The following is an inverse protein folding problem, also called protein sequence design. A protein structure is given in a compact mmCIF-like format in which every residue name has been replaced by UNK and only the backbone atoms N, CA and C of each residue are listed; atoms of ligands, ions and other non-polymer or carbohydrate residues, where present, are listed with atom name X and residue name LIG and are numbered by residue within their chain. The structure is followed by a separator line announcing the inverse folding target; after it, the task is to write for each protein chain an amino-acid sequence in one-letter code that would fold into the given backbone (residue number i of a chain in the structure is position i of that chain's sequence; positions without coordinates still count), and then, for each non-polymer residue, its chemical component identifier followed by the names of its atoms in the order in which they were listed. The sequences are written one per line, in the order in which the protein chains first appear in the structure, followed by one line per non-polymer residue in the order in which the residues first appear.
data_IF_709169865862
#
_entry.id   IF_709169865862
#
_cell.length_a   1.000
_cell.length_b   1.000
_cell.length_c   1.000
_cell.angle_alpha   90.00
_cell.angle_beta   90.00
_cell.angle_gamma   90.00
#
_symmetry.space_group_name_H-M   'P 1'
#
loop_
_entity.id
_entity.type
_entity.pdbx_description
1 polymer ?
#
# COMPACT_ATOMS: atom_id res chain seq x y z
N UNK A 1 -33.24 15.48 -5.30
CA UNK A 1 -33.53 15.24 -7.06
C UNK A 1 -35.36 14.77 -7.30
N UNK A 2 -34.93 13.40 -7.21
CA UNK A 2 -36.50 13.08 -7.13
C UNK A 2 -37.90 13.46 -6.99
N UNK A 3 -38.07 13.68 -6.02
CA UNK A 3 -38.85 14.65 -5.24
C UNK A 3 -39.32 15.67 -6.01
N UNK A 4 -38.00 16.64 -6.32
CA UNK A 4 -38.03 17.54 -7.05
C UNK A 4 -38.45 17.19 -8.51
N UNK A 5 -38.03 16.45 -9.17
CA UNK A 5 -38.22 16.25 -10.68
C UNK A 5 -39.81 15.28 -10.34
N UNK A 6 -40.49 14.69 -9.72
CA UNK A 6 -41.66 14.45 -9.73
C UNK A 6 -42.64 15.19 -9.56
N UNK A 7 -42.39 16.54 -8.68
CA UNK A 7 -42.93 18.04 -8.16
C UNK A 7 -43.44 18.43 -9.87
N UNK A 8 -42.10 19.06 -10.13
CA UNK A 8 -41.61 19.48 -11.46
C UNK A 8 -42.65 18.91 -12.36
N UNK A 9 -42.53 17.79 -12.90
CA UNK A 9 -43.27 16.87 -13.94
C UNK A 9 -44.80 16.81 -13.18
N UNK A 10 -45.46 16.35 -12.25
CA UNK A 10 -46.92 16.63 -12.28
C UNK A 10 -47.34 18.35 -11.94
N UNK A 11 -46.84 18.75 -12.01
CA UNK A 11 -46.97 20.56 -12.54
C UNK A 11 -46.83 20.70 -13.72
N UNK A 12 -45.88 20.15 -14.88
CA UNK A 12 -45.78 20.11 -15.92
C UNK A 12 -47.18 19.31 -16.42
N UNK A 13 -47.41 18.26 -16.07
CA UNK A 13 -48.28 17.21 -16.75
C UNK A 13 -50.08 17.93 -16.39
N UNK A 14 -49.89 18.64 -15.28
CA UNK A 14 -51.23 19.21 -15.03
C UNK A 14 -51.59 20.48 -15.72
N UNK A 15 -50.83 21.30 -15.98
CA UNK A 15 -50.82 22.21 -16.55
C UNK A 15 -51.27 22.01 -18.28
N UNK A 16 -50.58 20.70 -18.74
CA UNK A 16 -50.66 20.39 -20.13
C UNK A 16 -51.68 19.59 -20.27
N UNK A 17 -52.42 18.93 -19.61
CA UNK A 17 -53.83 18.47 -19.11
C UNK A 17 -55.48 19.32 -18.84
N UNK A 18 -54.51 20.92 -18.39
CA UNK A 18 -55.87 21.96 -18.45
C UNK A 18 -55.84 22.40 -19.52
N UNK A 19 -54.92 23.18 -20.62
CA UNK A 19 -54.30 23.31 -22.12
C UNK A 19 -55.38 22.44 -22.72
N UNK A 20 -54.92 21.15 -22.81
CA UNK A 20 -56.09 20.10 -23.57
C UNK A 20 -57.50 20.68 -23.56
N UNK A 21 -57.90 20.17 -22.06
CA UNK A 21 -59.10 20.45 -21.76
C UNK A 21 -60.22 22.07 -22.67
N UNK A 22 -59.02 22.55 -21.67
CA UNK A 22 -59.95 23.64 -22.30
C UNK A 22 -59.62 24.07 -23.92
N UNK A 23 -58.89 23.33 -25.08
CA UNK A 23 -58.71 23.91 -26.17
C UNK A 23 -59.98 22.85 -26.72
N UNK A 24 -60.45 21.55 -25.84
CA UNK A 24 -61.40 20.91 -26.35
C UNK A 24 -63.29 21.30 -26.12
N UNK A 25 -62.78 22.28 -24.86
CA UNK A 25 -64.27 23.23 -24.75
C UNK A 25 -64.23 24.38 -25.54
N UNK A 26 -63.42 25.10 -26.61
CA UNK A 26 -63.29 26.07 -27.09
C UNK A 26 -63.96 25.47 -28.35
N UNK A 27 -62.95 24.99 -28.88
CA UNK A 27 -63.58 24.24 -29.90
C UNK A 27 -64.80 23.71 -30.46
N UNK A 28 -65.31 23.02 -29.58
CA UNK A 28 -67.05 22.69 -29.49
C UNK A 28 -67.82 23.98 -29.41
N UNK A 29 -67.52 25.36 -28.44
CA UNK A 29 -68.14 26.27 -27.99
C UNK A 29 -67.84 27.34 -29.61
N UNK A 30 -66.72 27.39 -30.74
CA UNK A 30 -66.47 27.67 -31.92
C UNK A 30 -67.58 27.25 -32.86
N UNK A 31 -67.43 25.91 -32.86
CA UNK A 31 -68.20 25.16 -33.60
C UNK A 31 -69.58 25.53 -33.45
N UNK A 32 -69.83 25.39 -32.69
CA UNK A 32 -71.65 25.73 -31.93
C UNK A 32 -72.31 26.98 -32.55
N UNK A 33 -71.14 28.14 -32.34
CA UNK A 33 -71.20 29.21 -32.81
C UNK A 33 -71.59 29.44 -34.07
N UNK A 34 -70.50 28.35 -34.81
CA UNK A 34 -70.10 28.91 -36.74
C UNK A 34 -71.58 28.35 -36.82
N UNK A 35 -72.10 27.11 -36.49
CA UNK A 35 -73.65 26.23 -37.17
C UNK A 35 -74.58 27.32 -36.83
N UNK A 36 -74.98 28.07 -35.52
CA UNK A 36 -75.62 28.97 -35.26
C UNK A 36 -76.07 30.10 -35.54
N UNK A 37 -74.68 30.64 -36.42
CA UNK A 37 -74.30 31.73 -37.34
C UNK A 37 -74.91 31.61 -38.52
N UNK A 38 -74.29 30.24 -39.65
CA UNK A 38 -74.86 29.62 -40.58
C UNK A 38 -76.43 29.13 -40.44
N UNK A 39 -76.97 28.92 -40.06
CA UNK A 39 -78.21 27.61 -40.46
C UNK A 39 -79.23 27.76 -39.42
N UNK A 40 -79.27 28.48 -38.19
CA UNK A 40 -80.35 28.67 -36.82
C UNK A 40 -80.84 27.81 -36.08
N UNK A 41 -80.01 25.81 -36.72
CA UNK A 41 -80.48 25.20 -36.02
C UNK A 41 -78.98 24.58 -36.01
N UNK A 42 -78.62 23.70 -35.12
CA UNK A 42 -77.03 23.22 -35.23
C UNK A 42 -77.66 21.29 -35.50
N UNK A 43 -77.21 20.99 -36.42
CA UNK A 43 -77.61 19.38 -36.96
C UNK A 43 -77.01 18.45 -36.09
N UNK A 44 -77.97 18.14 -35.24
CA UNK A 44 -77.70 17.01 -34.49
C UNK A 44 -76.81 16.07 -34.58
N UNK A 45 -76.59 14.93 -35.66
CA UNK A 45 -75.83 13.97 -36.18
C UNK A 45 -74.23 14.97 -36.56
N UNK A 46 -74.26 15.49 -36.98
CA UNK A 46 -73.09 16.83 -36.76
C UNK A 46 -72.59 16.74 -36.15
N UNK A 47 -73.16 17.70 -34.95
CA UNK A 47 -72.89 17.87 -33.80
C UNK A 47 -72.42 16.72 -33.24
N UNK A 48 -72.90 15.42 -32.65
CA UNK A 48 -72.12 14.36 -32.72
C UNK A 48 -71.03 13.98 -33.29
N UNK A 49 -70.59 14.30 -34.31
CA UNK A 49 -69.61 13.54 -34.95
C UNK A 49 -68.33 14.39 -34.86
N UNK A 50 -68.65 15.78 -34.52
CA UNK A 50 -67.84 17.28 -34.13
C UNK A 50 -67.09 16.61 -32.54
N UNK A 51 -68.14 16.22 -31.80
CA UNK A 51 -67.82 16.27 -30.43
C UNK A 51 -67.00 15.15 -30.32
N UNK A 52 -67.26 13.71 -31.05
CA UNK A 52 -66.59 12.76 -30.85
C UNK A 52 -65.15 12.75 -31.63
N UNK A 53 -65.11 13.53 -32.68
CA UNK A 53 -64.28 13.97 -32.98
C UNK A 53 -62.95 15.03 -32.19
N UNK A 54 -63.39 15.54 -31.54
CA UNK A 54 -63.09 16.29 -30.66
C UNK A 54 -62.69 15.31 -29.15
N UNK A 55 -62.86 14.67 -28.79
CA UNK A 55 -63.13 13.87 -27.40
C UNK A 55 -61.68 12.46 -28.01
N UNK A 56 -62.06 12.21 -29.02
CA UNK A 56 -61.43 10.76 -29.59
C UNK A 56 -59.66 11.57 -30.05
N UNK A 57 -59.09 12.97 -30.65
CA UNK A 57 -58.02 13.50 -30.89
C UNK A 57 -57.83 14.00 -29.66
N UNK A 58 -58.23 14.58 -29.12
CA UNK A 58 -57.98 15.16 -27.55
C UNK A 58 -58.03 14.33 -26.63
N UNK A 59 -57.67 12.90 -26.15
CA UNK A 59 -58.08 11.94 -25.62
C UNK A 59 -58.50 12.10 -24.53
N UNK A 60 -59.61 12.93 -23.97
CA UNK A 60 -60.45 12.96 -22.79
C UNK A 60 -62.03 13.09 -23.14
N UNK A 61 -62.95 13.22 -22.07
CA UNK A 61 -64.41 13.25 -22.46
C UNK A 61 -65.47 14.82 -22.41
N UNK A 62 -65.75 14.88 -23.39
CA UNK A 62 -66.40 15.96 -24.04
C UNK A 62 -67.56 15.67 -24.02
N UNK A 63 -68.96 16.82 -23.09
CA UNK A 63 -70.05 16.53 -23.33
C UNK A 63 -70.54 17.84 -22.80
N UNK A 64 -71.75 18.40 -23.41
CA UNK A 64 -72.71 19.45 -23.16
C UNK A 64 -74.19 19.26 -22.11
N UNK A 65 -74.15 19.73 -21.39
CA UNK A 65 -75.32 20.03 -20.08
C UNK A 65 -75.90 20.95 -20.49
N UNK A 66 -77.52 21.01 -20.50
CA UNK A 66 -78.32 22.25 -20.55
C UNK A 66 -78.69 23.11 -19.55
N UNK A 67 -78.98 24.37 -19.51
CA UNK A 67 -79.31 24.89 -18.47
C UNK A 67 -80.01 24.26 -16.89
N UNK A 68 -80.26 23.28 -17.26
CA UNK A 68 -80.80 22.68 -15.86
C UNK A 68 -79.79 21.31 -15.60
N UNK A 69 -78.74 21.00 -16.00
CA UNK A 69 -77.39 20.48 -15.40
C UNK A 69 -77.98 19.10 -16.28
N UNK A 70 -78.77 18.56 -17.40
CA UNK A 70 -79.31 17.66 -18.11
C UNK A 70 -77.70 18.00 -18.85
N UNK A 71 -77.12 16.30 -19.30
CA UNK A 71 -76.28 16.16 -20.78
C UNK A 71 -77.34 15.99 -22.10
N UNK A 72 -76.93 16.73 -22.66
CA UNK A 72 -77.87 16.23 -23.65
C UNK A 72 -76.61 15.72 -25.26
N UNK A 73 -75.59 16.16 -24.94
CA UNK A 73 -75.04 15.20 -26.10
C UNK A 73 -73.50 14.99 -25.67
N UNK A 74 -72.50 13.92 -25.87
CA UNK A 74 -71.70 13.62 -25.31
C UNK A 74 -70.99 12.61 -26.36
N UNK A 75 -69.24 13.79 -26.34
CA UNK A 75 -68.76 12.54 -27.70
C UNK A 75 -68.24 11.14 -27.01
N UNK A 76 -68.57 10.44 -25.94
CA UNK A 76 -68.32 9.43 -26.09
C UNK A 76 -68.41 8.09 -27.06
N UNK A 77 -67.75 7.06 -27.25
CA UNK A 77 -67.87 5.93 -28.10
C UNK A 77 -69.79 5.81 -27.88
N UNK A 78 -69.65 5.43 -26.65
CA UNK A 78 -71.13 4.94 -26.04
C UNK A 78 -72.42 5.55 -26.73
N UNK A 79 -72.11 6.69 -26.61
CA UNK A 79 -73.11 7.70 -27.13
C UNK A 79 -73.69 7.52 -28.60
N UNK A 80 -72.44 7.55 -28.94
CA UNK A 80 -72.57 7.48 -30.86
C UNK A 80 -73.24 6.37 -31.19
N UNK A 81 -73.26 5.06 -30.37
CA UNK A 81 -73.99 3.80 -30.83
C UNK A 81 -75.19 3.99 -30.43
N UNK A 82 -75.41 4.33 -29.38
CA UNK A 82 -76.98 4.06 -28.51
C UNK A 82 -77.51 5.76 -28.38
N UNK A 83 -77.11 6.59 -28.50
CA UNK A 83 -77.75 7.81 -28.13
C UNK A 83 -78.05 8.04 -26.81
N UNK A 84 -77.46 7.18 -26.25
CA UNK A 84 -77.01 7.01 -24.79
C UNK A 84 -75.68 6.70 -23.61
N UNK A 85 -75.44 6.82 -22.65
CA UNK A 85 -74.22 6.86 -22.19
C UNK A 85 -74.40 7.07 -20.47
N UNK A 86 -73.10 6.51 -19.91
CA UNK A 86 -73.14 6.67 -18.55
C UNK A 86 -73.17 8.32 -18.04
N UNK A 87 -72.39 8.81 -18.59
CA UNK A 87 -72.68 10.34 -18.62
C UNK A 87 -74.36 11.05 -18.94
N UNK A 88 -75.00 10.66 -19.58
CA UNK A 88 -76.34 11.04 -19.90
C UNK A 88 -77.59 10.88 -18.65
N UNK A 89 -77.40 10.05 -17.81
CA UNK A 89 -78.41 9.63 -16.60
C UNK A 89 -77.89 10.16 -15.48
N UNK A 90 -76.64 11.37 -15.69
CA UNK A 90 -76.70 12.24 -14.10
C UNK A 90 -77.10 13.48 -14.93
N UNK A 91 -77.51 14.04 -13.26
CA UNK A 91 -77.85 15.45 -13.30
C UNK A 91 -76.84 16.25 -12.91
N UNK A 92 -75.76 16.86 -13.51
CA UNK A 92 -74.93 18.12 -12.74
C UNK A 92 -75.77 19.41 -12.04
N UNK A 93 -75.70 19.29 -10.49
CA UNK A 93 -76.42 20.27 -9.95
C UNK A 93 -75.30 21.94 -10.31
N UNK A 94 -76.85 22.39 -10.29
CA UNK A 94 -76.33 23.74 -10.95
C UNK A 94 -75.27 24.76 -10.52
N UNK A 95 -75.07 24.19 -8.96
CA UNK A 95 -74.07 24.91 -8.10
C UNK A 95 -72.94 24.13 -8.19
N UNK A 96 -72.89 23.28 -9.30
CA UNK A 96 -71.47 22.53 -9.74
C UNK A 96 -71.08 23.29 -10.63
N UNK A 97 -72.11 23.46 -11.83
CA UNK A 97 -72.07 24.08 -12.92
C UNK A 97 -71.16 25.39 -13.10
N UNK A 98 -72.22 26.44 -11.64
CA UNK A 98 -71.55 27.92 -11.90
C UNK A 98 -70.39 27.84 -11.09
N UNK A 99 -69.79 26.84 -10.33
CA UNK A 99 -68.47 26.33 -9.62
C UNK A 99 -67.29 26.27 -10.99
N UNK A 100 -67.79 25.75 -11.80
CA UNK A 100 -66.84 25.57 -12.60
C UNK A 100 -66.57 26.34 -14.02
N UNK A 101 -67.62 27.43 -13.92
CA UNK A 101 -67.58 28.44 -15.01
C UNK A 101 -67.23 29.78 -14.52
N UNK A 102 -67.16 29.93 -13.07
CA UNK A 102 -67.21 31.15 -12.38
C UNK A 102 -65.66 31.33 -11.97
N UNK A 103 -64.25 30.08 -12.22
CA UNK A 103 -63.23 30.47 -11.63
C UNK A 103 -62.12 31.00 -12.61
N UNK A 104 -60.91 31.75 -11.59
CA UNK A 104 -60.12 32.06 -11.97
C UNK A 104 -59.30 31.19 -12.61
N UNK A 105 -59.34 29.73 -12.67
CA UNK A 105 -58.26 28.75 -12.48
C UNK A 105 -58.90 28.19 -13.48
N UNK A 106 -58.22 27.32 -14.54
CA UNK A 106 -58.83 27.03 -16.02
C UNK A 106 -59.54 25.51 -16.24
N UNK A 107 -59.24 24.87 -14.84
CA UNK A 107 -59.84 23.42 -14.42
C UNK A 107 -59.84 23.09 -13.32
N UNK A 108 -60.10 22.34 -12.74
CA UNK A 108 -60.75 22.10 -11.44
C UNK A 108 -60.75 20.29 -11.52
N UNK A 109 -60.23 19.88 -10.04
CA UNK A 109 -60.67 18.13 -10.03
C UNK A 109 -62.06 18.30 -8.92
N UNK A 110 -63.14 17.13 -9.52
CA UNK A 110 -63.93 17.00 -9.29
C UNK A 110 -64.38 15.61 -9.65
N UNK A 111 -65.98 15.09 -9.19
CA UNK A 111 -66.14 13.91 -10.21
C UNK A 111 -67.52 14.36 -10.31
N UNK A 112 -68.08 15.63 -10.86
CA UNK A 112 -69.39 16.02 -11.28
C UNK A 112 -70.62 14.75 -10.71
N UNK A 113 -70.57 14.19 -9.75
CA UNK A 113 -71.32 12.94 -9.39
C UNK A 113 -71.92 11.77 -10.25
N UNK A 114 -70.55 12.11 -11.05
CA UNK A 114 -70.94 10.77 -12.35
C UNK A 114 -69.00 10.24 -12.40
N UNK A 115 -68.44 10.47 -11.89
CA UNK A 115 -67.23 9.50 -12.17
C UNK A 115 -66.71 9.29 -10.44
N UNK A 116 -66.20 7.71 -10.22
CA UNK A 116 -65.85 7.36 -8.83
C UNK A 116 -64.17 7.72 -8.58
N UNK A 117 -63.65 8.19 -9.41
CA UNK A 117 -62.44 8.74 -9.13
C UNK A 117 -62.34 10.14 -9.60
N UNK A 118 -61.53 10.93 -9.07
CA UNK A 118 -61.16 12.25 -9.30
C UNK A 118 -61.08 12.88 -10.58
N UNK A 119 -61.32 13.55 -11.48
CA UNK A 119 -61.10 13.74 -12.84
C UNK A 119 -61.21 15.40 -12.92
N UNK A 120 -59.78 15.92 -13.81
CA UNK A 120 -59.68 16.99 -14.16
C UNK A 120 -61.08 17.55 -15.20
N UNK A 121 -61.29 18.69 -14.64
CA UNK A 121 -62.87 19.17 -15.11
C UNK A 121 -62.34 20.82 -15.69
N UNK A 122 -62.98 20.68 -16.78
CA UNK A 122 -62.53 22.09 -17.32
C UNK A 122 -64.31 22.38 -18.08
N UNK A 123 -65.04 23.84 -17.84
CA UNK A 123 -66.50 24.28 -18.58
C UNK A 123 -66.22 25.56 -19.20
N UNK A 124 -67.00 25.38 -20.27
CA UNK A 124 -66.94 27.02 -20.91
C UNK A 124 -68.69 27.28 -21.32
N UNK A 125 -69.32 28.39 -21.44
CA UNK A 125 -70.01 28.28 -21.73
C UNK A 125 -70.90 28.60 -22.98
N UNK A 126 -71.64 27.51 -23.33
CA UNK A 126 -72.54 28.21 -24.99
C UNK A 126 -73.17 29.20 -24.68
N UNK A 127 -73.12 30.36 -25.73
CA UNK A 127 -73.77 31.26 -25.66
C UNK A 127 -74.23 31.64 -26.64
N UNK A 128 -75.17 32.50 -27.20
CA UNK A 128 -75.75 33.29 -28.21
C UNK A 128 -75.95 34.68 -28.29
N UNK A 129 -74.80 35.23 -29.11
CA UNK A 129 -74.80 37.02 -28.93
C UNK A 129 -75.22 37.46 -27.73
N UNK A 130 -75.59 38.26 -27.69
CA UNK A 130 -76.25 39.14 -26.24
C UNK A 130 -76.68 38.31 -25.47
N UNK A 131 -78.03 37.15 -26.01
CA UNK A 131 -78.95 36.75 -25.48
C UNK A 131 -79.12 35.57 -24.50
N UNK A 132 -77.79 35.56 -23.80
CA UNK A 132 -77.61 34.67 -22.22
C UNK A 132 -77.29 33.17 -22.54
N UNK A 133 -77.23 32.26 -22.00
CA UNK A 133 -76.47 30.89 -22.04
C UNK A 133 -77.77 29.48 -22.05
N UNK A 134 -77.09 28.98 -23.19
CA UNK A 134 -78.06 27.92 -23.76
C UNK A 134 -77.70 26.63 -23.06
N UNK A 135 -76.20 26.32 -22.81
CA UNK A 135 -75.53 24.94 -22.08
C UNK A 135 -74.34 25.81 -21.54
N UNK A 136 -73.77 24.39 -21.26
CA UNK A 136 -72.27 24.26 -20.49
C UNK A 136 -71.60 22.85 -21.57
N UNK A 137 -70.46 23.31 -21.76
CA UNK A 137 -69.78 22.24 -22.08
C UNK A 137 -68.55 22.38 -21.38
N UNK A 138 -68.47 20.77 -20.94
CA UNK A 138 -67.63 19.80 -20.38
C UNK A 138 -66.57 19.55 -21.05
N UNK A 139 -65.50 18.97 -20.52
CA UNK A 139 -64.08 18.12 -21.09
C UNK A 139 -63.57 17.65 -19.40
N UNK A 140 -63.52 16.25 -19.71
CA UNK A 140 -63.11 15.90 -18.13
C UNK A 140 -61.59 14.93 -18.82
N UNK A 141 -60.83 14.37 -17.83
CA UNK A 141 -59.66 13.84 -18.16
C UNK A 141 -59.44 13.03 -16.77
N UNK A 142 -59.18 11.81 -16.67
CA UNK A 142 -59.04 10.85 -15.20
C UNK A 142 -57.33 11.49 -14.63
N UNK A 143 -57.39 11.42 -13.03
CA UNK A 143 -56.35 11.47 -12.33
C UNK A 143 -55.53 10.66 -12.51
N UNK A 144 -56.10 9.26 -12.92
CA UNK A 144 -55.17 8.35 -12.31
C UNK A 144 -54.28 7.50 -13.30
N UNK A 145 -54.63 8.47 -14.62
CA UNK A 145 -53.43 8.25 -16.11
C UNK A 145 -51.96 8.81 -15.57
N UNK A 146 -52.22 10.14 -14.99
CA UNK A 146 -51.02 10.90 -14.50
C UNK A 146 -50.25 10.21 -13.17
N UNK A 147 -50.49 9.60 -12.40
CA UNK A 147 -50.46 9.16 -11.26
C UNK A 147 -49.56 7.84 -11.37
N UNK A 148 -50.13 6.86 -12.54
CA UNK A 148 -49.65 5.79 -12.80
C UNK A 148 -48.51 6.08 -13.49
N UNK A 149 -48.30 6.81 -14.53
CA UNK A 149 -46.97 7.63 -15.00
C UNK A 149 -45.89 8.04 -14.44
N UNK A 150 -46.81 8.42 -13.58
CA UNK A 150 -45.83 9.37 -12.12
C UNK A 150 -45.10 7.99 -11.59
N UNK A 151 -46.11 6.95 -11.08
CA UNK A 151 -45.28 5.85 -10.16
C UNK A 151 -43.81 4.95 -11.03
N UNK A 152 -44.30 5.12 -12.35
CA UNK A 152 -43.67 3.69 -13.50
C UNK A 152 -41.99 4.81 -13.71
N UNK A 153 -42.44 6.12 -13.85
CA UNK A 153 -41.31 6.92 -13.79
C UNK A 153 -40.43 6.81 -12.64
N UNK A 154 -41.01 6.98 -11.14
CA UNK A 154 -40.31 6.79 -10.07
C UNK A 154 -39.58 5.74 -9.67
N UNK A 155 -40.54 4.51 -9.97
CA UNK A 155 -39.84 3.73 -9.81
C UNK A 155 -38.86 3.10 -10.67
N UNK A 156 -38.72 3.61 -11.93
CA UNK A 156 -37.40 3.31 -13.14
C UNK A 156 -36.40 4.17 -12.76
N UNK A 157 -36.74 5.37 -12.13
CA UNK A 157 -35.17 5.84 -11.73
C UNK A 157 -34.77 5.60 -10.44
N UNK A 158 -35.64 5.10 -9.27
CA UNK A 158 -35.08 4.67 -8.42
C UNK A 158 -34.28 3.08 -8.40
N UNK A 159 -34.63 2.40 -8.99
CA UNK A 159 -34.36 1.03 -9.79
C UNK A 159 -32.37 1.98 -10.57
N UNK A 160 -32.50 2.52 -11.43
CA UNK A 160 -31.15 2.83 -12.29
C UNK A 160 -30.48 3.91 -11.04
N UNK A 161 -31.09 4.49 -9.90
CA UNK A 161 -30.41 4.99 -9.43
C UNK A 161 -29.85 4.31 -8.02
N UNK A 162 -30.25 3.12 -7.62
CA UNK A 162 -29.73 1.97 -7.11
C UNK A 162 -28.70 1.17 -7.12
N UNK A 163 -28.80 0.68 -8.43
CA UNK A 163 -27.88 -0.57 -9.01
C UNK A 163 -25.92 0.18 -9.23
N UNK A 164 -26.32 1.88 -9.70
CA UNK A 164 -24.76 2.20 -9.56
C UNK A 164 -24.31 2.47 -7.85
N UNK A 165 -24.99 3.36 -7.21
CA UNK A 165 -24.80 3.30 -5.81
C UNK A 165 -24.48 1.65 -5.21
N UNK A 166 -25.00 0.45 -5.15
CA UNK A 166 -24.37 -0.68 -4.62
C UNK A 166 -23.48 -0.68 -5.32
N UNK A 167 -23.02 -0.90 -6.86
CA UNK A 167 -21.90 -1.18 -7.35
C UNK A 167 -20.25 -0.24 -6.57
N UNK A 168 -20.85 1.49 -6.54
CA UNK A 168 -20.14 2.21 -5.99
C UNK A 168 -19.28 1.78 -4.74
N UNK A 169 -20.41 1.79 -4.17
CA UNK A 169 -19.98 0.87 -2.04
C UNK A 169 -19.41 -0.31 -3.07
N UNK A 170 -19.64 -1.36 -3.30
CA UNK A 170 -18.56 -2.60 -3.58
C UNK A 170 -17.40 -1.85 -4.08
N UNK A 171 -16.88 -1.27 -5.16
CA UNK A 171 -16.04 -0.32 -5.43
C UNK A 171 -15.32 -0.16 -4.39
N UNK A 172 -15.75 1.05 -3.42
CA UNK A 172 -14.87 1.57 -2.58
C UNK A 172 -14.74 0.61 -1.46
N UNK A 173 -15.55 -0.26 -1.27
CA UNK A 173 -15.05 -1.20 -0.51
C UNK A 173 -14.15 -2.06 -0.26
N UNK A 174 -13.94 -2.78 -1.33
CA UNK A 174 -12.80 -3.25 -2.42
C UNK A 174 -11.43 -2.54 -2.04
N UNK A 175 -11.42 -1.04 -2.41
CA UNK A 175 -10.54 -0.77 -2.17
C UNK A 175 -9.85 -0.22 -1.09
N UNK A 176 -10.76 0.09 0.17
CA UNK A 176 -10.66 0.57 0.86
C UNK A 176 -9.91 -1.03 1.75
N UNK A 177 -10.51 -1.98 1.44
CA UNK A 177 -9.60 -3.70 2.23
C UNK A 177 -8.46 -3.71 1.09
N UNK A 178 -8.04 -3.11 0.25
CA UNK A 178 -6.73 -3.45 -0.66
C UNK A 178 -5.91 -2.55 0.32
N UNK A 179 -6.57 -1.17 -0.13
CA UNK A 179 -5.23 -0.28 0.49
C UNK A 179 -5.23 0.01 2.34
N UNK A 180 -6.31 0.10 3.32
CA UNK A 180 -5.96 0.43 4.75
C UNK A 180 -5.48 -0.59 5.30
N UNK A 181 -5.81 -2.40 5.13
CA UNK A 181 -5.48 -3.29 5.39
C UNK A 181 -3.74 -3.54 5.33
N UNK A 182 -3.13 -3.56 4.29
CA UNK A 182 -1.88 -3.54 4.19
C UNK A 182 -0.95 -2.32 5.34
N UNK A 183 -1.68 -1.24 5.18
CA UNK A 183 -1.06 -0.06 6.29
C UNK A 183 -1.07 -0.39 7.58
N UNK A 184 -2.23 -0.41 7.97
CA UNK A 184 -2.92 -0.95 9.46
C UNK A 184 -1.57 -2.14 9.78
N UNK A 185 -0.94 -3.00 8.65
CA UNK A 185 -0.52 -4.25 9.39
C UNK A 185 0.72 -3.47 9.26
N UNK A 186 1.36 -2.86 8.56
CA UNK A 186 2.72 -2.16 8.53
C UNK A 186 3.06 -1.36 9.76
N UNK A 187 1.85 -0.55 10.07
CA UNK A 187 1.99 0.12 11.28
C UNK A 187 2.17 -0.55 12.32
N UNK A 188 1.25 -1.62 12.82
CA UNK A 188 1.23 -2.50 13.47
C UNK A 188 2.67 -3.04 14.06
N UNK A 189 3.18 -3.70 12.38
CA UNK A 189 4.69 -4.34 12.36
C UNK A 189 6.13 -3.05 13.07
N UNK A 190 5.82 -1.94 12.30
CA UNK A 190 6.54 -0.90 12.52
C UNK A 190 6.61 -0.49 14.63
N UNK A 191 5.47 -0.69 15.32
CA UNK A 191 5.23 -0.92 16.68
C UNK A 191 6.23 -2.05 17.16
N UNK A 192 5.65 -2.92 16.90
CA UNK A 192 6.44 -4.43 17.02
C UNK A 192 8.14 -4.27 16.87
N UNK A 193 8.30 -3.85 15.74
CA UNK A 193 10.10 -3.27 15.45
C UNK A 193 10.33 -2.11 16.48
N UNK A 194 10.13 -1.50 16.98
CA UNK A 194 10.57 -0.53 18.08
C UNK A 194 10.47 -1.16 19.14
N UNK A 195 9.85 -2.20 19.97
CA UNK A 195 9.96 -2.64 20.79
C UNK A 195 10.87 -4.12 20.67
N UNK A 196 11.54 -3.92 19.81
CA UNK A 196 12.69 -5.12 19.61
C UNK A 196 11.96 -6.41 19.02
N UNK A 197 10.80 -6.47 18.38
CA UNK A 197 10.23 -7.82 17.59
C UNK A 197 10.09 -7.58 15.85
N UNK A 198 11.20 -8.25 15.43
CA UNK A 198 10.96 -8.24 14.05
C UNK A 198 10.78 -9.71 13.24
N UNK A 199 9.70 -10.46 14.11
CA UNK A 199 9.13 -11.68 14.05
C UNK A 199 8.13 -11.45 12.79
N UNK A 200 7.26 -9.99 12.68
CA UNK A 200 6.48 -9.66 12.29
C UNK A 200 6.29 -9.50 10.27
N UNK A 201 5.97 -10.21 9.74
CA UNK A 201 6.06 -9.85 8.20
C UNK A 201 4.58 -9.50 7.10
N UNK A 202 4.56 -8.50 6.62
CA UNK A 202 3.72 -8.18 5.87
C UNK A 202 3.62 -8.98 4.41
N UNK A 203 1.90 -9.64 4.42
CA UNK A 203 1.62 -10.20 3.22
C UNK A 203 1.64 -9.70 2.34
N UNK A 204 2.59 -9.97 0.98
CA UNK A 204 2.17 -9.49 -0.21
C UNK A 204 0.95 -9.15 -1.13
N UNK A 205 -0.07 -8.47 -1.09
CA UNK A 205 -1.09 -8.76 -1.44
C UNK A 205 -1.80 -8.54 -2.77
N UNK A 206 -1.05 -8.09 -3.84
CA UNK A 206 -1.12 -7.49 -4.77
C UNK A 206 0.16 -7.04 -5.78
N UNK A 207 0.13 -6.78 -6.71
CA UNK A 207 1.52 -6.61 -7.82
C UNK A 207 1.53 -4.71 -7.84
N UNK A 208 0.51 -3.81 -6.98
CA UNK A 208 0.41 -2.93 -7.20
C UNK A 208 2.02 -2.06 -6.47
N UNK A 209 1.97 -0.58 -6.15
CA UNK A 209 2.80 0.12 -5.30
C UNK A 209 2.58 -0.07 -3.55
N UNK A 210 1.50 -1.00 -2.95
CA UNK A 210 1.32 -1.16 -1.90
C UNK A 210 2.13 -2.32 -1.84
N UNK A 211 2.12 -3.41 -2.73
CA UNK A 211 2.75 -5.11 -2.69
C UNK A 211 4.40 -4.71 -2.47
N UNK A 212 4.52 -3.83 -3.22
CA UNK A 212 5.89 -3.12 -3.92
C UNK A 212 6.60 -2.75 -2.42
N UNK A 213 5.54 -1.63 -1.76
CA UNK A 213 6.00 -1.47 -0.19
C UNK A 213 6.09 -2.37 0.79
N UNK A 214 5.17 -3.56 0.26
CA UNK A 214 5.12 -4.62 1.40
C UNK A 214 6.37 -5.45 1.33
N UNK A 215 7.12 -5.41 0.31
CA UNK A 215 8.33 -6.10 -0.41
C UNK A 215 9.34 -5.21 0.43
N UNK A 216 9.49 -4.17 0.25
CA UNK A 216 10.69 -3.45 0.55
C UNK A 216 10.50 -3.34 2.31
N UNK A 217 9.43 -3.26 3.07
CA UNK A 217 9.16 -3.05 4.42
C UNK A 217 9.89 -4.29 4.75
N UNK A 218 9.13 -5.22 4.10
CA UNK A 218 9.70 -6.98 4.60
C UNK A 218 11.48 -7.04 4.78
N UNK A 219 11.99 -6.60 3.49
CA UNK A 219 13.46 -6.21 3.16
C UNK A 219 14.21 -5.58 4.31
N UNK A 220 13.49 -4.14 4.81
CA UNK A 220 14.14 -3.55 6.07
C UNK A 220 13.84 -4.43 6.84
N UNK A 221 12.82 -4.88 7.36
CA UNK A 221 12.50 -5.56 8.39
C UNK A 221 13.95 -6.97 8.72
N UNK A 222 13.98 -7.67 7.52
CA UNK A 222 15.12 -8.55 7.91
C UNK A 222 16.59 -7.92 7.79
N UNK A 223 16.93 -7.03 7.19
CA UNK A 223 18.25 -6.31 7.74
C UNK A 223 17.99 -5.74 9.45
N UNK A 224 17.32 -4.72 9.20
CA UNK A 224 17.53 -5.09 11.14
C UNK A 224 17.24 -5.75 12.19
N UNK A 225 16.39 -6.83 11.66
CA UNK A 225 16.73 -7.94 12.32
C UNK A 225 17.86 -8.51 12.17
N UNK A 226 18.72 -8.50 11.03
CA UNK A 226 20.07 -9.44 11.24
C UNK A 226 21.39 -7.98 12.11
N UNK A 227 20.85 -7.03 11.64
CA UNK A 227 21.70 -5.81 12.63
C UNK A 227 21.35 -6.44 14.40
N UNK A 228 20.45 -6.02 14.81
CA UNK A 228 19.76 -6.45 15.90
C UNK A 228 20.52 -7.87 16.63
N UNK A 229 20.42 -8.63 15.21
CA UNK A 229 21.04 -9.57 15.95
C UNK A 229 22.54 -10.28 16.14
N UNK A 230 23.41 -9.61 14.84
CA UNK A 230 24.78 -9.00 14.81
C UNK A 230 25.19 -8.37 15.97
N UNK A 231 24.28 -7.04 16.89
CA UNK A 231 24.29 -5.87 18.10
C UNK A 231 24.15 -7.21 19.02
N UNK A 232 23.39 -8.09 19.34
CA UNK A 232 23.36 -8.97 20.41
C UNK A 232 24.31 -9.92 20.80
N UNK A 233 24.52 -10.79 19.34
CA UNK A 233 26.02 -11.58 19.63
C UNK A 233 27.04 -10.41 20.25
N UNK A 234 27.23 -9.80 19.60
CA UNK A 234 28.32 -9.08 19.50
C UNK A 234 29.06 -8.61 21.03
N UNK A 235 27.86 -7.67 21.71
CA UNK A 235 27.81 -7.74 23.16
C UNK A 235 27.68 -8.99 24.14
N UNK A 236 27.31 -10.23 23.61
CA UNK A 236 27.18 -11.29 24.51
C UNK A 236 29.13 -11.77 24.24
N UNK A 237 29.68 -11.80 23.33
CA UNK A 237 30.85 -12.61 23.16
C UNK A 237 31.97 -11.52 23.44
N UNK A 238 31.71 -9.80 23.56
CA UNK A 238 32.90 -8.83 24.01
C UNK A 238 32.34 -9.55 26.25
N UNK A 239 31.19 -9.37 26.67
CA UNK A 239 31.17 -10.11 27.59
C UNK A 239 31.96 -11.38 28.24
N UNK A 240 31.53 -12.44 27.54
CA UNK A 240 32.12 -13.39 27.51
C UNK A 240 33.97 -13.40 27.40
N UNK A 241 34.29 -12.52 26.31
CA UNK A 241 35.76 -12.65 26.36
C UNK A 241 36.47 -11.69 27.02
N UNK A 242 35.63 -10.99 27.52
CA UNK A 242 36.38 -10.39 29.17
C UNK A 242 36.00 -10.52 29.59
N UNK A 243 34.90 -11.69 30.94
CA UNK A 243 34.92 -12.08 31.92
C UNK A 243 36.16 -13.57 32.11
N UNK A 244 36.27 -13.99 31.11
CA UNK A 244 37.36 -15.29 31.19
C UNK A 244 38.37 -14.93 31.70
N UNK A 245 39.12 -14.03 31.20
CA UNK A 245 40.15 -13.78 31.56
C UNK A 245 40.53 -12.84 32.96
N UNK A 246 39.56 -11.55 32.98
CA UNK A 246 38.94 -11.03 34.62
C UNK A 246 38.90 -12.53 35.98
N UNK A 247 38.23 -13.26 35.32
CA UNK A 247 38.37 -14.60 36.53
C UNK A 247 39.60 -15.39 36.63
N UNK A 248 40.43 -15.24 35.67
CA UNK A 248 41.53 -15.87 35.96
C UNK A 248 42.37 -15.11 36.82
N UNK A 249 42.55 -13.72 36.47
CA UNK A 249 43.36 -12.64 36.92
C UNK A 249 42.95 -12.58 38.63
N UNK A 250 41.84 -12.66 38.94
CA UNK A 250 41.06 -12.58 40.33
C UNK A 250 41.61 -13.58 41.11
N UNK A 251 41.35 -15.27 40.12
CA UNK A 251 41.84 -16.20 41.16
C UNK A 251 43.02 -16.30 41.49
N UNK A 252 43.89 -16.01 40.25
CA UNK A 252 45.20 -16.13 40.91
C UNK A 252 45.83 -15.27 41.94
N UNK A 253 45.26 -13.79 41.90
CA UNK A 253 45.87 -12.70 42.81
C UNK A 253 45.13 -12.96 43.95
N UNK A 254 43.80 -13.82 44.15
CA UNK A 254 43.21 -13.95 45.64
C UNK A 254 44.41 -15.39 45.85
N UNK A 255 44.74 -16.03 45.28
CA UNK A 255 45.16 -17.10 45.65
C UNK A 255 47.03 -16.91 45.91
N UNK A 256 47.52 -15.64 45.48
CA UNK A 256 48.37 -15.22 45.92
C UNK A 256 48.67 -14.56 47.11
N UNK A 257 46.94 -13.49 47.39
CA UNK A 257 47.00 -13.34 48.75
C UNK A 257 46.74 -13.47 49.69
N UNK A 258 45.64 -14.73 49.60
CA UNK A 258 45.40 -15.38 50.73
C UNK A 258 46.37 -16.78 51.35
N UNK A 259 47.67 -16.85 50.53
CA UNK A 259 48.53 -17.75 50.77
C UNK A 259 48.19 -19.38 50.26
N UNK A 260 47.37 -19.65 49.51
CA UNK A 260 47.09 -20.69 48.56
C UNK A 260 47.53 -20.94 47.89
N UNK A 261 48.39 -20.09 47.14
CA UNK A 261 49.87 -20.45 46.26
C UNK A 261 51.21 -20.19 47.22
N UNK A 262 51.64 -21.16 46.90
CA UNK A 262 53.06 -20.83 47.89
C UNK A 262 54.36 -20.27 46.93
N UNK A 263 54.58 -19.60 48.44
CA UNK A 263 55.57 -18.48 47.51
C UNK A 263 56.45 -18.74 46.11
N UNK A 264 57.29 -19.92 45.90
CA UNK A 264 58.03 -20.27 44.96
C UNK A 264 57.03 -20.44 43.82
N UNK A 265 55.40 -20.69 43.34
CA UNK A 265 55.06 -20.36 42.47
C UNK A 265 54.41 -19.19 42.04
N UNK A 266 54.47 -18.42 43.12
CA UNK A 266 54.00 -17.20 43.03
C UNK A 266 54.39 -16.61 41.57
N UNK A 267 55.54 -16.54 41.57
CA UNK A 267 56.12 -15.73 39.84
C UNK A 267 56.21 -15.97 38.70
N UNK A 268 55.59 -17.67 38.80
CA UNK A 268 55.16 -18.45 37.34
C UNK A 268 53.24 -17.85 37.40
N UNK A 269 52.69 -17.81 38.70
CA UNK A 269 51.51 -17.26 38.47
C UNK A 269 50.89 -16.14 38.06
N UNK A 270 52.17 -15.41 38.45
CA UNK A 270 52.03 -13.99 38.36
C UNK A 270 52.35 -13.68 36.71
N UNK A 271 53.03 -14.71 36.22
CA UNK A 271 53.61 -14.79 34.66
C UNK A 271 52.05 -14.68 34.17
N UNK A 272 51.22 -15.63 34.35
CA UNK A 272 49.88 -16.04 33.69
C UNK A 272 49.16 -14.92 34.10
N UNK A 273 49.01 -14.42 35.20
CA UNK A 273 48.35 -12.96 35.35
C UNK A 273 48.80 -11.57 34.49
N UNK A 274 50.23 -11.59 34.24
CA UNK A 274 50.72 -10.42 33.13
C UNK A 274 50.35 -10.93 32.02
N UNK A 275 50.14 -12.28 31.36
CA UNK A 275 49.96 -12.85 29.94
C UNK A 275 48.16 -12.28 29.84
N UNK A 276 47.85 -12.52 30.82
CA UNK A 276 45.91 -12.39 30.66
C UNK A 276 45.61 -10.68 30.57
N UNK A 277 46.84 -9.95 31.41
CA UNK A 277 46.32 -8.61 30.71
C UNK A 277 46.75 -8.30 29.74
N UNK A 278 48.08 -8.79 29.25
CA UNK A 278 48.32 -8.26 27.89
C UNK A 278 47.28 -8.34 27.17
N UNK A 279 46.47 -9.75 26.77
CA UNK A 279 45.56 -10.24 26.41
C UNK A 279 44.08 -9.46 26.28
N UNK A 280 44.12 -8.88 27.68
CA UNK A 280 42.84 -8.46 27.65
C UNK A 280 42.62 -6.63 26.53
N UNK A 281 44.42 -6.23 27.26
CA UNK A 281 44.66 -5.22 26.28
C UNK A 281 44.62 -4.88 24.66
N UNK A 282 45.28 -6.27 24.11
CA UNK A 282 45.00 -6.55 22.83
C UNK A 282 43.06 -6.51 22.04
N UNK A 283 42.78 -7.36 23.42
CA UNK A 283 41.26 -7.32 23.06
C UNK A 283 40.52 -5.99 22.64
N UNK A 284 41.02 -4.75 23.90
CA UNK A 284 40.45 -3.51 23.67
C UNK A 284 40.70 -3.10 22.59
N UNK A 285 41.87 -2.79 22.63
CA UNK A 285 42.38 -2.22 21.26
C UNK A 285 41.86 -2.62 20.17
N UNK A 286 42.08 -3.63 19.68
CA UNK A 286 41.09 -4.61 18.81
C UNK A 286 39.41 -3.86 18.49
N UNK A 287 38.91 -3.85 19.33
CA UNK A 287 37.31 -3.18 19.86
C UNK A 287 37.18 -1.89 19.51
N UNK A 288 38.67 -1.00 20.13
CA UNK A 288 38.36 0.71 19.47
C UNK A 288 38.69 0.68 18.10
N UNK A 289 39.44 0.00 17.50
CA UNK A 289 39.92 -0.29 16.28
C UNK A 289 39.07 -0.36 15.20
N UNK A 290 37.98 -1.59 15.41
CA UNK A 290 36.67 -1.88 15.17
C UNK A 290 35.59 -0.96 15.20
N UNK A 291 35.89 -0.45 16.11
CA UNK A 291 34.71 0.71 16.63
C UNK A 291 34.41 1.78 15.62
N UNK A 292 35.83 2.13 15.48
CA UNK A 292 36.15 3.56 14.81
C UNK A 292 36.28 3.11 13.13
N UNK A 293 36.78 1.85 13.08
CA UNK A 293 36.31 1.24 10.99
C UNK A 293 34.77 0.98 10.95
N UNK A 294 33.76 1.30 12.00
CA UNK A 294 32.44 1.26 11.61
C UNK A 294 31.75 2.34 11.64
N UNK A 295 31.99 3.16 12.67
CA UNK A 295 31.39 4.47 12.72
C UNK A 295 31.13 5.45 11.72
N UNK A 296 32.14 5.05 10.26
CA UNK A 296 32.20 5.56 8.97
C UNK A 296 33.00 7.11 9.32
N UNK A 297 33.20 7.24 10.45
CA UNK A 297 34.34 8.69 11.03
C UNK A 297 35.44 8.57 10.46
N UNK A 298 36.17 7.39 10.18
CA UNK A 298 37.53 7.15 10.01
C UNK A 298 37.92 7.32 8.25
N UNK A 299 38.61 8.83 8.17
CA UNK A 299 39.02 8.99 6.82
C UNK A 299 40.40 8.43 6.45
N UNK A 300 40.58 7.66 5.38
CA UNK A 300 40.87 7.06 5.07
C UNK A 300 42.08 8.45 4.82
N UNK A 301 43.61 7.85 5.32
CA UNK A 301 44.57 8.89 4.80
C UNK A 301 46.26 8.06 3.79
N UNK A 302 45.29 8.09 2.32
CA UNK A 302 45.85 7.20 1.21
C UNK A 302 47.08 7.66 1.23
N UNK A 303 48.55 6.90 1.00
CA UNK A 303 49.53 7.14 0.91
C UNK A 303 49.86 6.39 -0.19
N UNK A 304 51.09 6.97 -1.26
CA UNK A 304 51.93 5.82 -1.63
C UNK A 304 52.69 5.14 -1.30
N UNK A 305 53.19 3.78 -0.99
CA UNK A 305 53.97 3.32 -0.31
C UNK A 305 54.56 1.74 -1.14
N UNK A 306 55.26 1.13 -0.77
CA UNK A 306 56.02 0.05 -1.44
C UNK A 306 55.24 -0.68 -0.55
N UNK A 307 54.65 -2.07 -1.03
CA UNK A 307 53.88 -2.82 0.09
C UNK A 307 54.57 -4.36 -0.05
N UNK A 308 55.86 -4.50 -0.58
CA UNK A 308 56.61 -5.34 -0.32
C UNK A 308 57.74 -4.81 0.63
N UNK A 309 57.87 -3.74 0.81
CA UNK A 309 58.69 -3.38 1.90
C UNK A 309 57.60 -3.70 3.33
N UNK A 310 56.65 -3.12 3.14
CA UNK A 310 55.56 -3.10 4.40
C UNK A 310 55.83 -4.72 4.83
N UNK A 311 54.84 -5.68 3.79
CA UNK A 311 55.16 -6.95 4.28
C UNK A 311 56.50 -7.37 4.74
N UNK A 312 57.87 -7.26 4.51
CA UNK A 312 59.15 -7.68 4.56
C UNK A 312 58.77 -7.00 6.28
N UNK A 313 59.16 -5.77 6.43
CA UNK A 313 58.60 -4.83 7.35
C UNK A 313 58.02 -5.73 8.64
N UNK A 314 56.62 -6.09 8.10
CA UNK A 314 55.52 -7.37 9.20
C UNK A 314 56.41 -8.70 9.45
N UNK A 315 56.70 -9.25 8.60
CA UNK A 315 57.31 -10.63 8.57
C UNK A 315 58.58 -10.75 10.23
N UNK A 316 59.84 -9.51 9.69
CA UNK A 316 60.87 -9.59 10.79
C UNK A 316 60.57 -9.20 11.80
N UNK A 317 59.16 -8.32 12.08
CA UNK A 317 58.43 -8.17 13.60
C UNK A 317 58.31 -9.34 14.08
N UNK A 318 58.28 -10.08 13.67
CA UNK A 318 57.56 -11.64 14.32
C UNK A 318 58.67 -12.71 13.64
N UNK A 319 60.20 -12.26 13.83
CA UNK A 319 61.01 -13.23 13.67
C UNK A 319 61.40 -14.30 14.77
N UNK A 320 61.28 -13.70 15.90
CA UNK A 320 61.67 -14.55 17.45
C UNK A 320 60.10 -15.52 17.55
N UNK A 321 58.99 -15.54 16.89
CA UNK A 321 57.85 -16.31 16.63
C UNK A 321 58.15 -17.23 15.81
N UNK A 322 58.86 -17.20 14.90
CA UNK A 322 58.75 -17.65 13.25
C UNK A 322 59.98 -19.13 14.21
N UNK A 323 61.22 -18.18 14.24
CA UNK A 323 61.84 -19.40 14.58
C UNK A 323 62.04 -20.34 15.59
N UNK A 324 61.01 -20.20 16.78
CA UNK A 324 60.58 -20.64 17.97
C UNK A 324 59.50 -21.71 17.69
N UNK A 325 59.19 -21.40 16.89
CA UNK A 325 57.81 -22.37 15.51
C UNK A 325 58.63 -23.19 14.33
N UNK A 326 59.85 -23.07 14.50
CA UNK A 326 60.75 -23.27 13.26
C UNK A 326 60.07 -23.61 11.96
N UNK A 327 59.58 -22.49 11.76
CA UNK A 327 58.61 -21.98 10.52
C UNK A 327 59.60 -21.77 9.05
N UNK A 328 59.62 -22.71 8.30
CA UNK A 328 60.47 -22.24 6.69
C UNK A 328 59.97 -21.21 6.08
N UNK A 329 59.92 -19.94 5.68
CA UNK A 329 59.29 -18.84 5.18
C UNK A 329 59.95 -18.68 3.54
N UNK A 330 58.85 -19.00 2.63
CA UNK A 330 59.59 -19.08 1.48
C UNK A 330 58.68 -17.87 0.76
N UNK A 331 59.05 -17.42 -0.40
CA UNK A 331 58.39 -16.37 -1.37
C UNK A 331 58.96 -14.82 -1.31
N UNK A 332 59.41 -14.88 0.40
CA UNK A 332 60.37 -13.19 0.69
C UNK A 332 60.72 -12.66 -0.15
N UNK A 333 61.81 -13.26 -0.43
CA UNK A 333 63.27 -12.99 -1.13
C UNK A 333 62.89 -12.81 -2.66
N UNK A 334 61.81 -13.48 -3.02
CA UNK A 334 61.83 -12.87 -4.57
C UNK A 334 60.40 -12.05 -4.66
N UNK A 335 59.84 -11.36 -3.93
CA UNK A 335 59.12 -10.15 -4.06
C UNK A 335 59.41 -9.02 -5.00
N UNK A 336 58.61 -8.88 -5.76
CA UNK A 336 58.65 -7.74 -6.61
C UNK A 336 58.31 -6.25 -5.60
N UNK A 337 59.06 -5.14 -6.09
CA UNK A 337 58.64 -3.64 -5.54
C UNK A 337 57.59 -3.38 -6.24
N UNK A 338 56.08 -3.34 -5.07
CA UNK A 338 54.96 -3.35 -5.77
C UNK A 338 54.29 -1.98 -5.07
N UNK A 339 54.09 -0.95 -5.54
CA UNK A 339 53.50 0.71 -4.89
C UNK A 339 52.45 0.00 -5.14
N UNK A 340 51.38 0.73 -3.60
CA UNK A 340 50.01 0.71 -3.52
C UNK A 340 49.62 1.80 -3.20
N UNK A 341 48.27 2.43 -3.43
CA UNK A 341 47.90 3.74 -2.63
C UNK A 341 46.88 3.31 -1.92
N UNK A 342 47.31 3.88 -0.61
CA UNK A 342 46.22 3.42 0.63
C UNK A 342 46.71 3.68 1.95
N UNK A 343 46.01 3.53 2.99
CA UNK A 343 46.42 3.88 4.11
C UNK A 343 47.36 2.94 4.75
N UNK A 344 48.21 3.19 4.88
CA UNK A 344 49.59 2.80 5.59
C UNK A 344 49.88 1.96 6.73
N UNK A 345 49.20 2.36 7.66
CA UNK A 345 49.24 2.21 9.30
C UNK A 345 47.89 0.96 9.35
N UNK A 346 46.91 1.38 8.18
CA UNK A 346 45.72 0.00 8.79
C UNK A 346 45.67 -1.23 7.39
N UNK A 347 46.41 -1.11 6.44
CA UNK A 347 47.46 -1.88 5.45
C UNK A 347 48.33 -3.39 6.48
N UNK A 348 49.37 -1.93 7.19
CA UNK A 348 50.04 -2.67 8.12
C UNK A 348 48.77 -3.74 9.16
N UNK A 349 48.58 -2.97 9.79
CA UNK A 349 47.14 -4.04 10.54
C UNK A 349 46.84 -4.77 9.78
N UNK A 350 46.15 -4.84 8.87
CA UNK A 350 45.70 -6.21 7.96
C UNK A 350 46.76 -7.09 7.77
N UNK A 351 47.82 -6.79 7.02
CA UNK A 351 48.97 -7.97 7.12
C UNK A 351 49.48 -8.28 7.98
N UNK A 352 49.31 -8.00 9.50
CA UNK A 352 49.93 -7.94 10.86
C UNK A 352 49.35 -8.95 10.99
N UNK A 353 47.63 -8.86 10.86
CA UNK A 353 46.59 -10.20 11.62
C UNK A 353 46.71 -11.37 10.78
N UNK A 354 46.98 -11.23 9.40
CA UNK A 354 47.16 -12.13 8.66
C UNK A 354 48.56 -13.37 8.53
N UNK A 355 49.57 -12.55 8.95
CA UNK A 355 50.74 -13.14 9.09
C UNK A 355 50.77 -13.84 11.00
N UNK A 356 50.21 -12.78 11.79
CA UNK A 356 49.95 -13.47 13.02
C UNK A 356 49.54 -14.81 12.89
N UNK A 357 48.20 -14.84 12.36
CA UNK A 357 47.17 -16.10 11.86
C UNK A 357 48.05 -17.26 11.02
N UNK A 358 48.76 -16.95 9.86
CA UNK A 358 50.04 -17.47 9.69
C UNK A 358 50.83 -18.00 10.58
N UNK A 359 51.29 -18.11 11.34
CA UNK A 359 52.20 -18.16 12.45
C UNK A 359 51.25 -18.96 13.46
N UNK A 360 50.06 -18.46 14.06
CA UNK A 360 49.50 -19.02 14.99
C UNK A 360 49.11 -21.30 14.48
N UNK A 361 48.41 -20.87 13.46
CA UNK A 361 47.72 -21.80 12.94
C UNK A 361 48.42 -22.39 12.12
N UNK A 362 50.41 -22.82 11.96
CA UNK A 362 50.89 -23.34 11.56
C UNK A 362 51.39 -24.64 12.24
N UNK A 363 51.46 -25.93 11.99
CA UNK A 363 52.18 -26.73 12.52
C UNK A 363 53.83 -26.41 12.60
N UNK A 364 54.47 -26.71 13.78
CA UNK A 364 56.08 -26.84 14.09
C UNK A 364 56.68 -27.37 12.97
N UNK A 365 57.80 -27.02 12.65
CA UNK A 365 58.41 -27.07 11.50
C UNK A 365 57.93 -26.89 10.23
N UNK A 366 56.70 -26.26 10.14
CA UNK A 366 55.83 -25.78 8.93
C UNK A 366 56.09 -24.75 8.22
N UNK A 367 55.83 -24.11 6.63
CA UNK A 367 55.76 -23.13 5.97
C UNK A 367 55.01 -22.24 5.92
N UNK A 368 55.47 -21.04 5.78
CA UNK A 368 54.68 -19.63 5.10
C UNK A 368 54.98 -19.26 3.90
N UNK A 369 54.40 -19.34 2.87
CA UNK A 369 54.40 -19.12 1.54
C UNK A 369 53.67 -17.31 1.35
N UNK A 370 54.70 -16.18 0.63
CA UNK A 370 54.47 -14.99 0.41
C UNK A 370 54.50 -15.13 -1.51
N UNK A 371 53.24 -14.48 -1.94
CA UNK A 371 53.02 -14.37 -2.84
C UNK A 371 52.48 -12.88 -3.77
N UNK A 372 53.29 -11.66 -4.19
CA UNK A 372 53.16 -10.23 -4.79
C UNK A 372 53.00 -10.62 -5.67
N UNK A 373 51.92 -10.31 -7.22
CA UNK A 373 52.17 -10.17 -8.27
C UNK A 373 50.84 -9.34 -8.17
N UNK A 374 51.39 -8.52 -10.13
CA UNK A 374 50.09 -7.63 -10.44
C UNK A 374 49.78 -9.06 -11.38
N UNK A 375 47.89 -8.31 -11.18
CA UNK A 375 47.20 -9.20 -12.13
C UNK A 375 46.27 -8.41 -13.30
N UNK A 376 45.98 -8.02 -14.10
CA UNK A 376 45.88 -6.73 -15.07
C UNK A 376 46.11 -5.47 -14.03
N UNK A 377 44.65 -5.24 -13.95
CA UNK A 377 44.20 -3.40 -13.23
C UNK A 377 44.82 -3.76 -11.72
N UNK A 378 44.99 -5.47 -11.03
CA UNK A 378 44.60 -5.04 -9.70
C UNK A 378 46.68 -5.83 -9.16
N UNK A 379 46.79 -5.65 -7.56
CA UNK A 379 47.66 -5.90 -7.16
C UNK A 379 47.34 -7.07 -6.34
N UNK A 380 47.94 -8.12 -6.02
CA UNK A 380 47.44 -9.46 -5.51
C UNK A 380 48.45 -9.69 -4.48
N UNK A 381 48.15 -9.90 -3.60
CA UNK A 381 49.02 -10.65 -2.31
C UNK A 381 48.31 -11.64 -1.83
N UNK A 382 49.08 -12.93 -1.54
CA UNK A 382 48.84 -13.81 -1.05
C UNK A 382 49.59 -14.85 -0.21
N UNK A 383 48.71 -14.91 0.97
CA UNK A 383 50.02 -15.45 2.27
C UNK A 383 49.23 -16.96 2.68
N UNK A 384 50.10 -17.83 2.33
CA UNK A 384 49.79 -19.38 2.73
C UNK A 384 50.62 -19.97 3.60
N UNK A 385 49.77 -20.98 4.60
CA UNK A 385 50.11 -21.51 5.65
C UNK A 385 49.82 -22.85 5.77
N UNK A 386 51.12 -24.20 5.78
CA UNK A 386 50.51 -25.42 6.25
C UNK A 386 50.12 -25.56 7.85
N UNK A 387 49.37 -26.35 8.21
CA UNK A 387 48.81 -26.40 9.52
C UNK A 387 47.11 -26.72 9.67
N UNK A 388 46.50 -26.68 10.41
CA UNK A 388 45.11 -27.32 11.19
C UNK A 388 44.23 -27.03 9.80
N UNK A 389 44.18 -26.28 8.95
CA UNK A 389 43.42 -25.99 8.09
C UNK A 389 42.13 -25.47 8.53
N UNK A 390 41.23 -25.10 7.75
CA UNK A 390 39.97 -24.40 7.86
C UNK A 390 38.59 -25.53 7.18
N UNK A 391 37.67 -26.23 7.90
CA UNK A 391 36.77 -26.79 7.39
C UNK A 391 36.05 -26.43 6.47
N UNK A 392 35.30 -26.81 5.38
CA UNK A 392 34.73 -26.23 4.41
C UNK A 392 33.42 -25.53 5.07
N UNK A 393 32.77 -26.20 5.72
CA UNK A 393 31.33 -25.47 6.64
C UNK A 393 31.71 -24.06 7.09
N UNK A 394 32.57 -23.76 7.57
CA UNK A 394 33.52 -22.61 8.47
C UNK A 394 33.89 -22.00 7.59
N UNK A 395 34.56 -22.19 6.08
CA UNK A 395 35.19 -20.73 5.34
C UNK A 395 33.87 -19.52 5.12
N UNK A 396 32.68 -19.77 5.00
CA UNK A 396 31.75 -18.50 4.66
C UNK A 396 32.09 -17.23 5.62
N UNK A 397 32.21 -17.83 7.15
CA UNK A 397 32.00 -17.42 8.61
C UNK A 397 33.69 -16.86 8.98
N UNK A 398 34.86 -17.54 8.59
CA UNK A 398 35.93 -16.71 9.57
C UNK A 398 35.81 -15.33 9.33
N UNK A 399 35.57 -14.64 8.35
CA UNK A 399 35.52 -13.23 8.36
C UNK A 399 34.27 -12.77 9.27
N UNK A 400 33.85 -13.18 9.87
CA UNK A 400 32.54 -12.60 10.93
C UNK A 400 33.16 -12.37 12.47
N UNK A 401 32.42 -11.40 12.71
CA UNK A 401 33.14 -11.04 14.17
C UNK A 401 33.31 -12.10 15.32
N UNK A 402 34.27 -12.26 15.84
CA UNK A 402 34.48 -13.00 17.46
C UNK A 402 34.08 -14.46 16.65
N UNK A 403 34.20 -14.73 15.46
CA UNK A 403 34.24 -16.56 14.87
C UNK A 403 35.31 -17.39 15.23
N UNK A 404 35.79 -18.27 15.79
CA UNK A 404 36.53 -19.54 15.57
C UNK A 404 35.63 -20.84 15.50
N UNK A 405 36.94 -21.17 14.84
CA UNK A 405 36.58 -23.04 14.22
C UNK A 405 36.25 -23.66 15.42
N UNK A 406 36.81 -24.06 16.34
CA UNK A 406 37.42 -24.57 17.08
C UNK A 406 37.57 -23.76 18.80
N UNK A 407 36.41 -23.80 19.48
CA UNK A 407 36.47 -23.07 20.51
C UNK A 407 37.42 -23.34 21.50
N UNK A 408 37.67 -24.60 22.24
CA UNK A 408 38.41 -25.25 22.48
C UNK A 408 40.11 -25.19 22.25
N UNK A 409 40.52 -25.28 20.99
CA UNK A 409 42.05 -25.17 20.28
C UNK A 409 42.35 -24.11 20.12
N UNK A 410 41.51 -22.51 19.91
CA UNK A 410 41.44 -21.40 19.76
C UNK A 410 42.35 -20.52 21.16
N UNK A 411 41.16 -21.30 22.54
CA UNK A 411 41.83 -20.55 23.84
C UNK A 411 43.14 -20.75 23.54
N UNK A 412 43.48 -22.10 23.40
CA UNK A 412 44.87 -22.24 23.72
C UNK A 412 46.15 -21.18 23.10
N UNK A 413 45.44 -21.14 21.47
CA UNK A 413 45.96 -19.80 20.81
C UNK A 413 45.97 -18.81 21.18
N UNK A 414 45.39 -18.21 21.93
CA UNK A 414 44.98 -16.42 22.46
C UNK A 414 44.44 -16.29 21.39
N UNK A 415 43.47 -16.79 20.80
CA UNK A 415 43.06 -15.73 19.30
C UNK A 415 41.39 -15.20 20.00
N UNK A 416 41.41 -13.77 19.32
CA UNK A 416 40.11 -12.94 19.71
C UNK A 416 39.08 -12.99 18.94
N UNK A 417 39.33 -13.64 17.78
CA UNK A 417 38.38 -13.76 16.49
C UNK A 417 38.16 -12.38 16.01
N UNK A 418 38.47 -11.45 16.32
CA UNK A 418 38.57 -10.44 15.05
C UNK A 418 39.49 -9.70 14.39
N UNK A 419 40.47 -10.45 14.70
CA UNK A 419 41.88 -9.99 13.65
C UNK A 419 41.28 -10.38 12.34
N UNK A 420 40.65 -11.49 11.53
CA UNK A 420 40.09 -11.28 10.05
C UNK A 420 39.37 -10.24 9.88
N UNK A 421 38.35 -10.26 10.52
CA UNK A 421 37.18 -9.00 10.30
C UNK A 421 38.09 -7.80 10.36
N UNK A 422 38.70 -7.34 11.20
CA UNK A 422 39.48 -6.21 10.92
C UNK A 422 40.04 -6.45 9.35
N UNK A 423 40.76 -7.45 9.14
CA UNK A 423 41.20 -7.33 7.53
C UNK A 423 40.44 -7.18 6.43
N UNK A 424 39.24 -7.80 6.30
CA UNK A 424 38.11 -7.68 6.07
C UNK A 424 37.89 -6.48 5.43
N UNK A 425 37.60 -5.98 6.54
CA UNK A 425 36.66 -4.05 6.85
C UNK A 425 37.54 -2.99 6.43
N UNK A 426 39.05 -3.50 6.18
CA UNK A 426 40.15 -2.63 6.07
C UNK A 426 40.04 -2.70 4.20
N UNK A 427 40.23 -3.76 3.66
CA UNK A 427 40.78 -4.02 2.85
C UNK A 427 39.45 -3.73 1.60
N UNK A 428 38.10 -3.90 2.24
CA UNK A 428 36.76 -3.49 1.75
C UNK A 428 36.81 -1.58 1.79
N UNK A 429 37.59 -1.28 3.11
CA UNK A 429 37.38 0.24 2.83
C UNK A 429 38.65 0.89 1.76
N UNK A 430 39.62 -0.06 1.38
CA UNK A 430 40.21 0.53 0.23
C UNK A 430 39.71 -0.07 -1.00
N UNK A 431 38.84 -0.43 -1.23
CA UNK A 431 37.84 -0.91 -2.55
C UNK A 431 38.73 -2.27 -3.24
N UNK A 432 39.01 -3.13 -2.35
CA UNK A 432 40.21 -4.63 -2.30
C UNK A 432 38.91 -6.00 -2.06
N UNK A 433 39.74 -6.81 -2.33
CA UNK A 433 38.33 -7.88 -1.74
C UNK A 433 39.68 -9.02 -1.24
N UNK A 434 38.95 -9.62 -0.46
CA UNK A 434 39.72 -10.87 0.46
C UNK A 434 39.08 -11.97 0.28
N UNK A 435 39.98 -13.08 0.03
CA UNK A 435 39.30 -14.69 -0.02
C UNK A 435 40.13 -15.07 0.17
N UNK A 436 39.74 -16.73 1.07
CA UNK A 436 39.86 -17.55 1.86
C UNK A 436 40.22 -19.27 1.05
N UNK A 437 41.01 -19.94 0.46
CA UNK A 437 40.90 -21.53 0.32
C UNK A 437 41.61 -22.04 1.37
N UNK A 438 41.40 -23.00 1.85
CA UNK A 438 41.91 -24.10 2.55
C UNK A 438 41.23 -25.14 2.52
N UNK A 439 42.84 -26.80 2.89
CA UNK A 439 42.19 -27.94 3.26
C UNK A 439 41.81 -28.53 4.72
N UNK A 440 41.47 -29.06 4.94
CA UNK A 440 41.64 -29.41 6.58
C UNK A 440 42.78 -30.27 6.88
N UNK A 441 43.83 -29.90 7.38
CA UNK A 441 44.84 -30.48 7.95
C UNK A 441 46.10 -30.56 6.91
N UNK A 442 45.91 -29.54 5.97
CA UNK A 442 47.02 -29.39 5.00
C UNK A 442 47.69 -28.20 4.99
N UNK A 443 46.32 -26.87 4.32
CA UNK A 443 46.57 -25.49 4.17
C UNK A 443 46.10 -24.50 4.33
N UNK A 444 46.42 -23.44 4.73
CA UNK A 444 45.43 -22.20 4.58
C UNK A 444 45.90 -20.99 3.81
N UNK A 445 45.09 -20.47 2.86
CA UNK A 445 45.65 -19.36 1.78
C UNK A 445 44.52 -18.45 2.13
N UNK A 446 45.00 -17.32 2.36
CA UNK A 446 44.46 -15.97 2.11
C UNK A 446 44.83 -15.10 0.80
N UNK A 447 43.91 -14.30 0.04
CA UNK A 447 44.31 -14.02 -1.03
C UNK A 447 43.64 -12.66 -1.14
N UNK A 448 44.35 -11.60 -0.87
CA UNK A 448 44.18 -10.28 -0.91
C UNK A 448 43.99 -10.02 -2.65
N UNK A 449 43.25 -8.76 -2.92
CA UNK A 449 43.32 -7.68 -4.02
C UNK A 449 43.42 -6.46 -4.03
N UNK A 450 43.92 -5.59 -4.21
CA UNK A 450 43.98 -4.62 -4.28
C UNK A 450 43.87 -3.62 -5.76
N UNK A 451 43.64 -2.09 -6.00
CA UNK A 451 43.61 -2.05 -6.93
C UNK A 451 45.19 -1.65 -7.43
N UNK A 452 45.70 -1.43 -8.23
CA UNK A 452 46.80 -0.74 -8.78
C UNK A 452 46.36 0.84 -9.23
N UNK A 453 48.04 1.00 -8.92
CA UNK A 453 48.00 2.83 -8.88
C UNK A 453 47.86 3.07 -10.15
#
# INVERSE_FOLDING_TARGET
MVLILSFVLNNYIARSKETTLQNACDKVCEYVDLELAENEKVSQQEFYTVLNSIASVSQVDVFVANKRGKVIACGCAEWQKNGNCSHSSVLIPKDEVELYLNQSDKSRLGTLNMYENPHYITASPLTQGEGGRYGTVFATAPVAFVTNLLSTITKLFITCAIIPLIFMFLVLYAMTYRMTKPLKLMAEASRAMAKGDFSKRIPVMSDDEIGELSVAFNQMTNSLSQLEGMRKSFVANVSHELKTPMTTISGFIDGVLDGTIEPEKQSYYLGIVSGEVKRLSRLVESMLSMSKLESGEFTLKPEIFDLSELLRSVVLSQEQRIEKGEIDIKGLDTLTDISVKGDRDLIHQAIYNLVDNAIKFNRQGGEIAFALYKEANNIVLTISNTGAGIPKKALPYVFERFYKVDKSRSAEKNSTGIGLYIVKTVITAHKGTISVASKENEYTTFKITLRSI
#
